data_IF_077804450739
#
_entry.id   IF_077804450739
#
_cell.length_a   1.000
_cell.length_b   1.000
_cell.length_c   1.000
_cell.angle_alpha   90.00
_cell.angle_beta   90.00
_cell.angle_gamma   90.00
#
_symmetry.space_group_name_H-M   'P 1'
#
loop_
_entity.id
_entity.type
_entity.pdbx_description
1 polymer ?
#
# COMPACT_ATOMS: atom_id res chain seq x y z
N UNK A 1 -5.27 32.33 -5.95
CA UNK A 1 -4.71 31.02 -5.34
C UNK A 1 -3.98 31.27 -4.36
N UNK A 2 -4.50 31.24 -3.01
CA UNK A 2 -3.92 32.12 -1.79
C UNK A 2 -2.70 30.60 -1.89
N UNK A 3 -1.40 30.93 -1.81
CA UNK A 3 -0.73 29.89 -1.32
C UNK A 3 -0.76 29.50 0.12
N UNK A 4 -1.86 28.73 0.56
CA UNK A 4 -1.90 27.63 2.36
C UNK A 4 -0.27 27.83 2.34
N UNK A 5 0.54 28.30 3.17
CA UNK A 5 1.60 28.28 4.04
C UNK A 5 1.36 26.66 4.51
N UNK A 6 2.48 25.68 4.13
CA UNK A 6 2.78 24.58 4.44
C UNK A 6 2.86 24.58 6.13
N UNK A 7 1.72 23.80 6.35
CA UNK A 7 1.40 23.56 7.87
C UNK A 7 2.02 21.86 8.15
N UNK A 8 2.93 22.11 8.82
CA UNK A 8 3.48 21.01 9.50
C UNK A 8 2.73 20.05 10.23
N UNK A 9 2.05 20.29 10.84
CA UNK A 9 0.64 19.94 12.06
C UNK A 9 -0.27 19.07 10.84
N UNK A 10 -0.80 20.17 9.78
CA UNK A 10 -1.51 19.10 8.95
C UNK A 10 -1.16 18.44 7.86
N UNK A 11 0.12 18.37 7.58
CA UNK A 11 0.54 17.12 7.09
C UNK A 11 0.84 15.95 8.07
N UNK A 12 1.18 16.22 8.95
CA UNK A 12 1.52 14.44 9.69
C UNK A 12 0.29 14.21 9.97
N UNK A 13 -0.93 15.06 10.54
CA UNK A 13 -2.67 14.84 10.71
C UNK A 13 -2.89 13.78 9.55
N UNK A 14 -2.65 14.29 8.25
CA UNK A 14 -2.77 14.25 6.45
C UNK A 14 -2.03 12.26 6.55
N UNK A 15 -0.80 12.66 6.60
CA UNK A 15 -0.03 11.26 6.72
C UNK A 15 -1.11 10.13 7.81
N UNK A 16 -1.56 10.25 9.17
CA UNK A 16 -2.21 9.44 9.88
C UNK A 16 -3.38 8.94 9.20
N UNK A 17 -4.08 9.89 8.74
CA UNK A 17 -5.44 9.65 7.93
C UNK A 17 -5.27 8.51 7.09
N UNK A 18 -4.13 9.08 6.55
CA UNK A 18 -3.54 8.02 5.11
C UNK A 18 -3.43 6.58 5.47
N UNK A 19 -3.02 6.53 6.46
CA UNK A 19 -2.44 5.23 7.29
C UNK A 19 -3.80 4.98 7.83
N UNK A 20 -4.73 5.45 8.19
CA UNK A 20 -5.60 4.67 8.70
C UNK A 20 -6.65 4.25 7.36
N UNK A 21 -6.68 5.10 6.34
CA UNK A 21 -7.65 5.22 5.52
C UNK A 21 -6.98 3.26 4.39
N UNK A 22 -5.45 3.05 5.01
CA UNK A 22 -5.31 2.18 4.13
C UNK A 22 -5.30 0.95 5.43
N UNK A 23 -5.34 0.88 6.35
CA UNK A 23 -5.90 -0.02 7.29
C UNK A 23 -7.00 -0.54 6.77
N UNK A 24 -8.32 0.55 6.92
CA UNK A 24 -9.92 0.03 6.70
C UNK A 24 -9.90 -0.04 5.49
N UNK A 25 -9.16 0.12 4.44
CA UNK A 25 -9.12 -0.60 2.96
C UNK A 25 -8.36 -1.66 2.89
N UNK A 26 -7.36 -2.21 3.59
CA UNK A 26 -7.12 -3.54 3.42
C UNK A 26 -8.43 -4.21 4.43
N UNK A 27 -8.65 -3.96 4.98
CA UNK A 27 -9.64 -5.35 6.09
C UNK A 27 -10.81 -4.93 5.48
N UNK A 28 -11.32 -4.10 4.81
CA UNK A 28 -12.78 -4.35 3.61
C UNK A 28 -12.08 -5.34 2.51
N UNK A 29 -10.89 -5.15 1.91
CA UNK A 29 -10.52 -5.22 0.55
C UNK A 29 -9.84 -6.89 0.54
N UNK A 30 -9.37 -7.30 1.68
CA UNK A 30 -8.77 -8.34 1.99
C UNK A 30 -8.88 -9.54 1.77
N UNK A 31 -10.42 -9.74 1.96
CA UNK A 31 -11.13 -11.19 1.11
C UNK A 31 -11.37 -11.30 -0.36
N UNK A 32 -11.33 -9.94 -1.15
CA UNK A 32 -11.58 -10.63 -2.39
C UNK A 32 -9.82 -10.44 -2.90
N UNK A 33 -9.15 -9.40 -2.16
CA UNK A 33 -7.44 -9.78 -2.64
C UNK A 33 -7.30 -11.26 -2.85
N UNK A 34 -7.48 -11.60 -2.17
CA UNK A 34 -7.18 -12.97 -1.36
C UNK A 34 -7.28 -14.44 -2.33
N UNK A 35 -8.92 -13.81 -2.83
CA UNK A 35 -9.56 -14.51 -3.95
C UNK A 35 -8.68 -13.93 -5.35
N UNK A 36 -8.51 -12.96 -5.42
CA UNK A 36 -7.98 -12.45 -6.65
C UNK A 36 -6.15 -13.20 -6.98
N UNK A 37 -5.99 -13.44 -6.06
CA UNK A 37 -4.40 -13.50 -5.75
C UNK A 37 -4.50 -14.71 -5.88
N UNK A 38 -5.31 -15.91 -5.69
CA UNK A 38 -5.48 -17.16 -5.24
C UNK A 38 -5.48 -17.65 -7.12
N UNK A 39 -6.21 -16.75 -7.49
CA UNK A 39 -6.81 -16.98 -9.20
C UNK A 39 -5.69 -16.74 -9.87
N UNK A 40 -4.84 -15.86 -9.30
CA UNK A 40 -3.77 -15.50 -10.43
C UNK A 40 -2.59 -16.48 -9.74
N UNK A 41 -1.83 -16.62 -8.87
CA UNK A 41 -1.12 -17.88 -8.44
C UNK A 41 -1.56 -19.39 -9.45
N UNK A 42 -2.85 -19.59 -9.27
CA UNK A 42 -3.37 -20.72 -10.08
C UNK A 42 -2.87 -20.97 -11.56
N UNK A 43 -3.87 -19.99 -11.64
CA UNK A 43 -3.93 -19.55 -13.65
C UNK A 43 -2.73 -18.75 -14.12
N UNK A 44 -1.63 -18.19 -13.51
CA UNK A 44 -0.42 -17.38 -14.31
C UNK A 44 0.65 -17.39 -13.40
N UNK A 45 1.08 -17.04 -12.12
CA UNK A 45 2.26 -16.85 -11.69
C UNK A 45 2.67 -18.37 -11.65
N UNK A 46 2.51 -19.25 -12.01
CA UNK A 46 3.69 -20.52 -11.66
C UNK A 46 4.43 -20.57 -13.23
N UNK A 47 4.18 -19.94 -13.64
CA UNK A 47 4.60 -19.65 -15.65
C UNK A 47 5.94 -19.06 -15.47
N UNK A 48 6.54 -17.55 -13.98
CA UNK A 48 7.60 -17.07 -13.80
C UNK A 48 7.91 -17.80 -12.90
N UNK A 49 9.02 -18.46 -12.88
CA UNK A 49 9.99 -19.12 -11.70
C UNK A 49 10.39 -17.99 -10.76
N UNK A 50 9.91 -17.34 -10.03
CA UNK A 50 9.92 -16.38 -8.94
C UNK A 50 10.92 -16.77 -7.75
N UNK A 51 11.45 -16.80 -7.66
CA UNK A 51 12.75 -16.70 -6.26
C UNK A 51 11.10 -16.59 -4.89
N UNK A 52 11.70 -17.53 -3.67
CA UNK A 52 10.25 -17.20 -2.99
C UNK A 52 10.55 -15.60 -1.98
N UNK A 53 11.59 -14.80 -2.26
CA UNK A 53 11.88 -13.17 -1.92
C UNK A 53 11.07 -12.32 -3.15
N UNK A 54 11.08 -12.96 -4.50
CA UNK A 54 10.19 -11.65 -5.51
C UNK A 54 8.68 -12.24 -5.22
N UNK A 55 8.48 -13.75 -4.85
CA UNK A 55 6.84 -13.91 -4.85
C UNK A 55 6.52 -12.94 -3.67
N UNK A 56 7.34 -13.16 -2.49
CA UNK A 56 6.26 -12.56 -1.10
C UNK A 56 6.78 -10.54 -0.99
N UNK A 57 7.97 -10.65 -1.58
CA UNK A 57 7.63 -8.74 -2.29
C UNK A 57 6.58 -8.41 -3.05
N UNK A 58 6.21 -9.27 -4.41
CA UNK A 58 4.97 -8.97 -5.16
C UNK A 58 4.07 -8.74 -3.82
N UNK A 59 3.67 -9.94 -3.26
CA UNK A 59 2.18 -9.99 -2.63
C UNK A 59 2.23 -8.74 -1.45
N UNK A 60 3.73 -8.74 -0.93
CA UNK A 60 3.41 -7.24 0.16
C UNK A 60 3.10 -6.20 -0.78
N UNK A 61 3.45 -5.91 -2.19
CA UNK A 61 3.29 -4.61 -2.94
C UNK A 61 2.30 -4.42 -3.71
N UNK A 62 1.58 -5.65 -4.03
CA UNK A 62 -0.12 -6.01 -3.89
C UNK A 62 -0.79 -5.23 -2.71
N UNK A 63 -0.29 -6.17 -1.77
CA UNK A 63 -1.92 -5.52 -0.67
C UNK A 63 -1.13 -3.94 -0.40
N UNK A 64 -0.37 -3.05 -0.41
CA UNK A 64 0.49 -1.70 -0.49
C UNK A 64 -0.53 -1.05 -1.13
N UNK A 65 -0.13 -1.53 -2.84
CA UNK A 65 -0.73 -0.32 -4.01
C UNK A 65 -2.22 -0.65 -4.49
N UNK A 66 -3.17 -1.84 -4.12
CA UNK A 66 -4.22 -1.69 -4.45
C UNK A 66 -4.80 -0.71 -3.66
N UNK A 67 -4.49 -0.58 -1.86
CA UNK A 67 -5.52 0.32 -1.27
C UNK A 67 -5.22 1.95 -1.60
N UNK A 68 -3.93 1.95 -1.87
CA UNK A 68 -3.24 2.99 -2.44
C UNK A 68 -3.72 3.66 -3.65
N UNK A 69 -4.49 2.90 -4.89
CA UNK A 69 -5.22 3.09 -6.05
C UNK A 69 -6.68 3.39 -5.47
N UNK A 70 -6.93 2.62 -4.83
CA UNK A 70 -8.48 2.85 -4.35
C UNK A 70 -8.56 4.20 -3.61
N UNK A 71 -7.82 4.40 -2.94
CA UNK A 71 -7.84 5.84 -1.88
C UNK A 71 -7.30 6.99 -2.86
N UNK A 72 -6.68 6.43 -3.87
CA UNK A 72 -6.02 8.17 -4.70
C UNK A 72 -7.49 8.02 -5.53
N UNK A 73 -8.19 7.22 -6.29
CA UNK A 73 -9.37 6.78 -7.10
C UNK A 73 -10.59 7.79 -6.15
N UNK A 74 -10.51 7.50 -5.20
CA UNK A 74 -11.89 7.63 -4.19
C UNK A 74 -11.57 9.66 -3.76
N UNK A 75 -10.48 10.10 -3.35
CA UNK A 75 -9.98 11.20 -4.05
C UNK A 75 -9.92 11.72 -5.40
N UNK A 76 -9.83 11.15 -6.28
CA UNK A 76 -9.93 12.05 -7.77
C UNK A 76 -11.32 12.22 -7.55
N UNK A 77 -12.32 11.43 -7.24
CA UNK A 77 -14.06 10.97 -7.16
C UNK A 77 -14.82 12.10 -6.43
N UNK A 78 -13.83 12.83 -5.50
CA UNK A 78 -13.90 14.15 -4.66
C UNK A 78 -15.44 12.82 -4.30
N UNK A 79 -15.01 11.68 -3.65
CA UNK A 79 -16.03 10.95 -2.60
C UNK A 79 -14.93 11.26 -0.73
N UNK A 80 -13.93 11.47 -0.72
CA UNK A 80 -13.13 12.00 0.39
C UNK A 80 -13.68 13.39 0.71
N UNK A 81 -14.11 13.34 1.66
CA UNK A 81 -14.40 15.01 2.41
C UNK A 81 -13.24 15.62 3.04
N UNK A 82 -12.24 14.53 3.09
CA UNK A 82 -11.18 15.41 3.48
C UNK A 82 -9.96 15.58 2.60
N UNK A 83 -9.51 16.60 3.01
CA UNK A 83 -8.66 17.02 1.76
C UNK A 83 -7.19 16.86 2.27
N UNK A 84 -6.46 15.54 1.69
CA UNK A 84 -5.12 15.59 2.17
C UNK A 84 -3.75 16.17 1.06
N UNK A 85 -3.10 16.55 1.39
CA UNK A 85 -1.90 17.22 0.83
C UNK A 85 -0.88 16.09 -0.15
N UNK A 86 -1.22 16.13 -1.58
CA UNK A 86 -0.21 15.74 -2.13
C UNK A 86 0.96 15.01 -1.44
N UNK A 87 1.70 15.95 -1.04
CA UNK A 87 2.55 15.34 -0.39
C UNK A 87 2.86 14.29 0.68
N UNK A 88 2.02 14.73 0.98
CA UNK A 88 1.43 13.68 2.55
C UNK A 88 1.18 12.03 1.88
N UNK A 89 0.57 12.48 0.86
CA UNK A 89 0.18 10.90 0.12
C UNK A 89 1.54 10.32 -0.72
N UNK A 90 1.73 10.66 -0.70
CA UNK A 90 3.08 10.42 -1.89
C UNK A 90 4.29 9.77 -0.80
N UNK A 91 4.00 10.69 0.60
CA UNK A 91 5.42 10.29 1.30
C UNK A 91 4.97 9.40 1.88
N UNK A 92 3.76 9.01 2.42
CA UNK A 92 3.26 7.63 2.86
C UNK A 92 3.34 6.48 1.90
N UNK A 93 2.60 6.97 0.77
CA UNK A 93 3.29 5.77 -0.10
C UNK A 93 4.66 4.86 -0.72
N UNK A 94 5.41 5.97 -0.51
CA UNK A 94 7.14 5.65 -0.19
C UNK A 94 7.11 4.47 0.56
N UNK A 95 7.03 5.54 2.16
CA UNK A 95 7.24 4.69 2.96
C UNK A 95 6.84 3.77 3.65
N UNK A 96 5.59 3.22 3.03
CA UNK A 96 4.80 1.62 3.19
C UNK A 96 5.58 1.28 2.25
N UNK A 97 5.85 1.53 1.02
CA UNK A 97 6.45 0.84 -0.33
C UNK A 97 7.89 0.48 0.25
N UNK A 98 8.60 0.98 0.67
CA UNK A 98 10.03 0.53 1.31
C UNK A 98 10.13 -0.05 2.71
N UNK A 99 9.29 0.04 3.66
CA UNK A 99 8.85 -0.71 4.43
C UNK A 99 9.00 -2.04 4.12
N UNK A 100 7.89 -2.64 3.10
CA UNK A 100 7.73 -3.46 2.73
C UNK A 100 8.28 -4.17 1.71
N UNK A 101 9.22 -3.91 1.16
CA UNK A 101 10.42 -4.21 0.56
C UNK A 101 11.58 -4.73 1.57
N UNK A 102 11.83 -4.07 2.30
CA UNK A 102 12.47 -4.45 3.70
C UNK A 102 12.05 -5.41 4.25
N UNK A 103 10.67 -5.69 4.46
CA UNK A 103 10.38 -7.05 5.30
C UNK A 103 10.30 -8.33 4.17
N UNK A 104 9.94 -7.81 3.11
CA UNK A 104 10.02 -9.09 1.90
C UNK A 104 11.23 -9.43 2.03
N UNK A 105 12.66 -8.51 1.77
CA UNK A 105 13.63 -9.28 1.96
C UNK A 105 14.21 -9.99 3.72
N UNK A 106 13.69 -9.72 4.41
CA UNK A 106 13.87 -9.88 5.42
C UNK A 106 13.47 -11.48 5.49
N UNK A 107 11.97 -11.65 5.15
CA UNK A 107 11.40 -12.78 5.37
C UNK A 107 12.18 -13.90 4.23
N UNK A 108 12.54 -13.42 2.81
CA UNK A 108 13.06 -14.24 1.74
C UNK A 108 14.57 -15.15 2.48
N UNK A 109 15.67 -13.94 3.22
CA UNK A 109 16.66 -14.29 3.99
C UNK A 109 16.95 -14.93 5.10
N UNK A 110 15.75 -15.69 5.98
CA UNK A 110 15.90 -16.36 6.57
C UNK A 110 15.21 -15.71 8.40
N UNK A 111 14.39 -15.01 8.19
CA UNK A 111 13.67 -14.56 9.41
C UNK A 111 13.08 -15.00 10.36
N UNK A 112 12.73 -16.21 9.75
CA UNK A 112 12.66 -16.98 10.88
C UNK A 112 13.30 -18.44 11.02
N UNK A 113 14.91 -18.44 10.66
CA UNK A 113 15.94 -19.38 11.11
C UNK A 113 16.36 -18.78 12.53
N UNK A 114 15.29 -19.19 13.33
CA UNK A 114 16.05 -19.69 14.70
C UNK A 114 15.57 -20.94 15.46
#
# INVERSE_FOLDING_TARGET
MKKEKFDCSKFILDCFVCVALMIVSIAIFIKPLYYLYGFFIRNGLNIIGYDGFYFIALQFNILSLVPFAIIYFLYKKNKLQYRIYKSSFWFVFISINSYWWLAAYHLANGGFSK
#
